data_IF_879078609337
#
_entry.id   IF_879078609337
#
_cell.length_a   1.000
_cell.length_b   1.000
_cell.length_c   1.000
_cell.angle_alpha   90.00
_cell.angle_beta   90.00
_cell.angle_gamma   90.00
#
_symmetry.space_group_name_H-M   'P 1'
#
loop_
_entity.id
_entity.type
_entity.pdbx_description
1 polymer ?
#
# COMPACT_ATOMS: atom_id res chain seq x y z
N UNK A 1 0.67 -1.45 -5.67
CA UNK A 1 1.95 -1.16 -4.24
C UNK A 1 1.83 -2.40 -3.67
N UNK A 2 2.94 -2.54 -3.06
CA UNK A 2 3.06 -3.57 -1.69
C UNK A 2 3.44 -2.78 -0.43
N UNK A 3 2.80 -3.06 0.47
CA UNK A 3 2.95 -2.18 2.23
C UNK A 3 3.12 -3.08 2.68
N UNK A 4 4.28 -3.17 3.52
CA UNK A 4 5.22 -4.07 4.13
C UNK A 4 5.17 -3.76 5.51
N UNK A 5 4.55 -4.50 6.36
CA UNK A 5 4.49 -3.51 7.85
C UNK A 5 5.50 -4.37 8.39
N UNK A 6 5.31 -3.48 9.63
CA UNK A 6 6.47 -2.94 10.70
C UNK A 6 6.42 -5.03 11.43
N UNK A 7 7.68 -5.37 12.23
CA UNK A 7 7.58 -6.21 12.95
C UNK A 7 6.35 -6.21 13.92
N UNK A 8 5.63 -7.13 13.81
CA UNK A 8 5.25 -7.23 15.05
C UNK A 8 3.68 -6.24 14.90
N UNK A 9 3.14 -5.85 13.56
CA UNK A 9 2.26 -4.96 13.45
C UNK A 9 1.34 -5.44 12.81
N UNK A 10 -0.28 -5.24 13.64
CA UNK A 10 -1.46 -5.88 13.44
C UNK A 10 -1.80 -5.36 11.82
N UNK A 11 -1.98 -6.86 10.61
CA UNK A 11 -2.07 -6.47 9.41
C UNK A 11 -4.04 -6.03 9.40
N UNK A 12 -4.76 -6.60 10.13
CA UNK A 12 -5.74 -5.79 9.77
C UNK A 12 -5.91 -4.42 10.58
N UNK A 13 -5.44 -3.73 11.21
CA UNK A 13 -5.13 -2.72 11.71
C UNK A 13 -4.40 -1.82 10.43
N UNK A 14 -3.30 -2.35 9.87
CA UNK A 14 -2.45 -1.61 8.72
C UNK A 14 -3.50 -1.33 7.80
N UNK A 15 -4.13 -2.66 7.46
CA UNK A 15 -4.98 -2.83 6.32
C UNK A 15 -5.99 -1.96 6.49
N UNK A 16 -6.62 -1.21 7.62
CA UNK A 16 -7.88 -0.12 7.58
C UNK A 16 -7.24 0.99 7.35
N UNK A 17 -6.05 1.19 8.04
CA UNK A 17 -5.40 2.53 8.20
C UNK A 17 -4.70 2.98 6.58
N UNK A 18 -4.47 2.08 5.99
CA UNK A 18 -3.98 2.09 4.28
C UNK A 18 -5.75 2.29 3.45
N UNK A 19 -6.43 1.48 3.82
CA UNK A 19 -8.13 2.05 3.07
C UNK A 19 -8.35 3.29 3.25
N UNK A 20 -7.82 3.74 4.34
CA UNK A 20 -8.48 5.59 5.08
C UNK A 20 -7.79 6.47 3.82
N UNK A 21 -6.85 6.19 3.22
CA UNK A 21 -5.56 7.09 2.91
C UNK A 21 -6.60 7.60 1.23
N UNK A 22 -6.56 8.86 1.13
CA UNK A 22 -7.22 9.61 -0.23
C UNK A 22 -7.04 8.81 -1.39
N UNK A 23 -7.48 8.41 -1.96
CA UNK A 23 -7.10 7.89 -3.45
C UNK A 23 -7.08 5.94 -3.49
N UNK A 24 -7.17 5.58 -2.22
CA UNK A 24 -6.96 4.29 -1.99
C UNK A 24 -8.03 3.19 -2.67
N UNK A 25 -8.11 3.20 -3.74
CA UNK A 25 -9.16 2.71 -4.79
C UNK A 25 -9.34 0.85 -3.67
N UNK A 26 -8.42 -0.04 -3.82
CA UNK A 26 -8.45 -0.96 -3.19
C UNK A 26 -7.02 -1.56 -2.35
N UNK A 27 -7.10 -2.28 -1.52
CA UNK A 27 -6.70 -2.78 -0.35
C UNK A 27 -7.01 -4.21 0.16
N UNK A 28 -6.22 -5.44 0.55
CA UNK A 28 -6.18 -6.42 0.66
C UNK A 28 -4.67 -7.09 1.41
N UNK A 29 -4.82 -7.96 2.14
CA UNK A 29 -3.85 -8.35 2.96
C UNK A 29 -3.35 -9.81 1.66
N UNK A 30 -2.44 -10.09 1.05
CA UNK A 30 -2.16 -10.90 0.28
C UNK A 30 -0.64 -11.79 0.60
N UNK A 31 -0.26 -13.12 0.28
CA UNK A 31 0.46 -13.52 0.97
C UNK A 31 2.03 -13.56 0.07
N UNK A 32 3.31 -12.75 0.88
CA UNK A 32 4.32 -12.26 -0.50
C UNK A 32 5.08 -13.77 -0.34
N UNK A 33 6.21 -13.94 0.02
CA UNK A 33 7.32 -15.09 -0.16
C UNK A 33 7.49 -15.28 1.53
N UNK A 34 7.51 -16.95 0.91
CA UNK A 34 8.08 -17.75 2.79
C UNK A 34 6.66 -17.41 4.09
N UNK A 35 5.55 -17.23 3.33
CA UNK A 35 4.30 -16.98 4.39
C UNK A 35 4.67 -15.61 5.24
N UNK A 36 5.24 -14.74 4.09
CA UNK A 36 4.95 -13.64 5.18
C UNK A 36 3.82 -12.85 4.09
N UNK A 37 3.14 -11.92 4.98
CA UNK A 37 1.80 -11.18 4.40
C UNK A 37 1.88 -10.02 4.39
N UNK A 38 1.96 -9.71 3.31
CA UNK A 38 1.43 -8.21 3.37
C UNK A 38 0.48 -7.72 2.34
N UNK A 39 0.38 -6.18 2.79
CA UNK A 39 -1.16 -5.77 1.43
C UNK A 39 -0.70 -4.66 0.62
N UNK A 40 -1.51 -5.53 -0.70
CA UNK A 40 -1.36 -4.70 -1.81
C UNK A 40 -2.72 -4.56 -2.13
N UNK A 41 -2.41 -2.30 -1.89
CA UNK A 41 -3.00 -1.53 -2.29
C UNK A 41 -2.96 -1.34 -3.91
N UNK A 42 -3.65 -0.99 -4.24
CA UNK A 42 -4.37 0.04 -5.07
C UNK A 42 -4.83 1.67 -5.44
N UNK A 43 -4.03 2.48 -6.14
CA UNK A 43 -4.42 3.80 -5.70
C UNK A 43 -4.77 4.48 -7.26
N UNK A 44 -5.99 5.55 -7.33
CA UNK A 44 -5.92 5.98 -8.60
C UNK A 44 -5.53 7.24 -8.81
N UNK A 45 -4.60 7.18 -9.50
CA UNK A 45 -3.63 8.56 -9.63
C UNK A 45 -4.35 9.06 -10.95
N UNK A 46 -4.84 10.95 -10.73
CA UNK A 46 -4.61 11.59 -12.02
C UNK A 46 -3.80 12.13 -11.77
N UNK A 47 -3.59 12.22 -13.55
CA UNK A 47 -1.76 12.69 -14.39
C UNK A 47 -1.58 13.81 -13.61
N UNK A 48 -2.54 14.69 -13.34
CA UNK A 48 -2.51 16.16 -12.58
C UNK A 48 -2.27 16.31 -11.35
N UNK A 49 -2.38 15.24 -10.29
CA UNK A 49 -3.09 15.24 -8.93
C UNK A 49 -1.24 15.74 -8.21
N UNK A 50 -0.16 15.05 -8.85
CA UNK A 50 1.29 15.45 -8.18
C UNK A 50 1.19 14.65 -6.59
N UNK A 51 0.29 14.21 -6.73
CA UNK A 51 0.46 13.12 -5.07
C UNK A 51 1.52 12.42 -5.18
N UNK A 52 2.33 11.78 -4.80
CA UNK A 52 3.27 10.71 -4.23
C UNK A 52 2.83 10.08 -3.47
N UNK A 53 2.28 8.85 -4.10
CA UNK A 53 1.53 8.08 -2.73
C UNK A 53 2.34 6.99 -1.98
N UNK A 54 3.31 6.74 -2.73
CA UNK A 54 4.60 6.28 -1.92
C UNK A 54 4.85 6.77 -0.58
N UNK A 55 4.82 8.04 -0.86
CA UNK A 55 5.45 9.06 0.10
C UNK A 55 4.43 9.26 1.68
N UNK A 56 3.30 9.31 0.95
CA UNK A 56 2.09 8.73 1.67
C UNK A 56 1.71 7.41 3.04
N UNK A 57 1.51 6.83 2.04
CA UNK A 57 1.55 5.24 2.55
C UNK A 57 2.67 4.93 3.48
N UNK A 58 3.91 5.51 3.07
CA UNK A 58 5.35 5.33 3.66
C UNK A 58 5.21 5.86 5.42
N UNK A 59 4.21 7.07 5.61
CA UNK A 59 3.81 7.63 6.45
C UNK A 59 2.87 7.27 7.70
N UNK A 60 2.11 6.10 6.95
CA UNK A 60 1.74 5.47 7.88
C UNK A 60 1.73 5.00 9.01
N UNK A 61 1.41 4.99 9.94
CA UNK A 61 2.03 3.90 11.23
C UNK A 61 2.23 2.47 11.31
N UNK A 62 3.13 1.50 11.03
CA UNK A 62 2.82 0.56 10.99
C UNK A 62 3.66 -0.21 9.44
N UNK A 63 3.91 0.69 8.93
CA UNK A 63 4.56 0.92 7.37
C UNK A 63 6.10 0.28 7.97
N UNK A 64 6.80 -0.14 7.60
CA UNK A 64 7.45 -0.34 7.52
C UNK A 64 8.47 -0.01 5.92
N UNK A 65 7.93 -0.48 4.79
CA UNK A 65 8.41 -0.05 3.66
C UNK A 65 7.26 -0.41 2.49
N UNK A 66 7.72 0.55 1.86
CA UNK A 66 7.29 0.30 0.52
C UNK A 66 7.06 -0.02 -0.96
N UNK A 67 6.61 -0.82 -1.51
CA UNK A 67 7.21 -1.44 -2.68
C UNK A 67 6.33 -0.72 -4.11
N UNK A 68 6.78 0.21 -5.02
CA UNK A 68 5.91 0.73 -5.68
C UNK A 68 6.35 -0.48 -6.93
N UNK A 69 4.84 -1.09 -7.71
CA UNK A 69 4.75 -1.59 -8.25
C UNK A 69 4.49 -0.92 -10.04
N UNK A 70 5.09 -1.23 -10.99
CA UNK A 70 4.52 -0.48 -12.13
C UNK A 70 3.69 -1.54 -12.32
N UNK A 71 2.44 -1.10 -12.75
CA UNK A 71 1.41 -1.28 -13.35
C UNK A 71 1.55 -1.09 -14.71
N UNK A 72 1.73 -1.65 -15.56
CA UNK A 72 1.67 -1.90 -16.90
C UNK A 72 0.24 -0.96 -17.45
N UNK A 73 0.44 0.19 -17.75
CA UNK A 73 -0.42 0.70 -18.49
C UNK A 73 -1.16 0.45 -19.25
N UNK A 74 -1.95 -0.28 -19.72
CA UNK A 74 -2.94 -0.72 -20.91
C UNK A 74 -3.30 0.57 -21.80
N UNK A 75 -2.32 1.29 -22.28
CA UNK A 75 -2.96 2.36 -22.90
C UNK A 75 -3.98 2.40 -23.99
#
# INVERSE_FOLDING_TARGET
MKVFPLEGQNLEELLADVRKVEGCNKAEVIEYVFGVKVIQASFICEDSSGKDYQEIVKKVPGVSEVQVEEIGLIG
#
